data_IF_586818832077
#
_entry.id   IF_586818832077
#
_cell.length_a   1.000
_cell.length_b   1.000
_cell.length_c   1.000
_cell.angle_alpha   90.00
_cell.angle_beta   90.00
_cell.angle_gamma   90.00
#
_symmetry.space_group_name_H-M   'P 1'
#
loop_
_entity.id
_entity.type
_entity.pdbx_description
1 polymer ?
#
# COMPACT_ATOMS: atom_id res chain seq x y z
N UNK A 1 33.92 -10.13 -19.88
CA UNK A 1 33.08 -10.91 -19.41
C UNK A 1 32.23 -11.56 -20.49
N UNK A 2 31.25 -12.94 -19.66
CA UNK A 2 30.12 -13.42 -20.27
C UNK A 2 28.88 -12.55 -19.58
N UNK A 3 27.97 -12.83 -20.20
CA UNK A 3 26.52 -12.00 -19.55
C UNK A 3 26.19 -12.81 -18.44
N UNK A 4 26.10 -14.22 -18.57
CA UNK A 4 25.45 -14.91 -16.96
C UNK A 4 26.65 -14.41 -16.00
N UNK A 5 28.16 -14.63 -16.01
CA UNK A 5 28.63 -14.69 -14.90
C UNK A 5 28.68 -12.65 -14.61
N UNK A 6 28.45 -12.22 -15.31
CA UNK A 6 28.16 -10.86 -14.82
C UNK A 6 27.10 -10.22 -14.53
N UNK A 7 25.89 -11.38 -14.90
CA UNK A 7 24.36 -10.77 -13.91
C UNK A 7 24.84 -11.82 -12.46
N UNK A 8 25.61 -13.13 -12.17
CA UNK A 8 25.73 -13.38 -10.98
C UNK A 8 26.33 -12.43 -10.04
N UNK A 9 27.42 -11.87 -10.62
CA UNK A 9 28.06 -11.13 -9.71
C UNK A 9 27.91 -9.60 -9.45
N UNK A 10 27.18 -9.20 -9.83
CA UNK A 10 26.01 -8.23 -10.49
C UNK A 10 24.77 -8.18 -9.27
N UNK A 11 24.13 -9.27 -8.89
CA UNK A 11 22.76 -10.07 -8.31
C UNK A 11 23.38 -10.17 -6.99
N UNK A 12 24.87 -10.76 -6.70
CA UNK A 12 25.52 -10.94 -5.38
C UNK A 12 26.05 -10.00 -4.99
N UNK A 13 26.55 -8.60 -5.83
CA UNK A 13 26.95 -7.62 -5.10
C UNK A 13 25.52 -7.16 -4.27
N UNK A 14 24.30 -7.24 -4.78
CA UNK A 14 23.32 -6.02 -4.90
C UNK A 14 22.47 -6.76 -3.53
N UNK A 15 22.71 -8.03 -3.22
CA UNK A 15 22.16 -8.69 -2.41
C UNK A 15 23.67 -8.77 -1.14
N UNK A 16 24.73 -8.58 -1.57
CA UNK A 16 25.50 -8.18 -0.10
C UNK A 16 25.26 -6.49 0.69
N UNK A 17 24.94 -6.14 -0.72
CA UNK A 17 24.06 -4.64 -0.31
C UNK A 17 23.15 -4.60 0.69
N UNK A 18 22.26 -5.77 1.08
CA UNK A 18 21.00 -6.28 1.88
C UNK A 18 19.56 -5.95 0.92
N UNK A 19 19.66 -5.44 -0.15
CA UNK A 19 19.07 -5.75 -1.37
C UNK A 19 18.68 -7.35 -1.31
N UNK A 20 17.00 -7.60 -1.44
CA UNK A 20 16.45 -8.62 -1.94
C UNK A 20 16.58 -8.76 -3.16
N UNK A 21 16.86 -8.35 -4.08
CA UNK A 21 17.03 -8.74 -5.81
C UNK A 21 16.42 -9.30 -6.77
N UNK A 22 15.19 -9.98 -6.04
CA UNK A 22 14.79 -10.98 -7.16
C UNK A 22 13.87 -10.55 -7.95
N UNK A 23 13.52 -9.55 -8.22
CA UNK A 23 12.36 -9.28 -9.32
C UNK A 23 13.84 -9.22 -10.44
N UNK A 24 14.22 -7.94 -10.23
CA UNK A 24 15.12 -7.67 -10.90
C UNK A 24 16.54 -8.72 -11.95
N UNK A 25 16.75 -9.53 -10.70
CA UNK A 25 17.57 -10.75 -11.22
C UNK A 25 16.48 -11.69 -12.22
N UNK A 26 15.25 -11.70 -12.07
CA UNK A 26 14.71 -13.01 -12.47
C UNK A 26 14.53 -11.97 -14.04
N UNK A 27 14.14 -10.47 -14.23
CA UNK A 27 14.49 -10.10 -15.36
C UNK A 27 15.87 -10.12 -15.99
N UNK A 28 17.36 -9.95 -15.52
CA UNK A 28 18.51 -10.00 -16.25
C UNK A 28 18.56 -11.44 -16.45
N UNK A 29 18.27 -13.08 -15.69
CA UNK A 29 18.24 -13.74 -16.31
C UNK A 29 17.27 -14.41 -17.85
N UNK A 30 16.09 -13.36 -17.62
CA UNK A 30 15.40 -13.37 -18.60
C UNK A 30 16.05 -12.53 -20.31
N UNK A 31 16.46 -11.75 -19.76
CA UNK A 31 17.88 -10.81 -20.85
C UNK A 31 19.05 -11.82 -21.64
N UNK A 32 19.37 -12.58 -20.30
CA UNK A 32 20.80 -14.04 -20.45
C UNK A 32 19.97 -15.04 -21.91
N UNK A 33 18.87 -15.83 -21.10
CA UNK A 33 18.04 -16.32 -21.87
C UNK A 33 17.48 -16.07 -23.07
N UNK A 34 17.01 -14.65 -23.67
CA UNK A 34 16.72 -13.96 -24.76
C UNK A 34 17.83 -13.70 -26.00
N UNK A 35 19.30 -13.35 -25.32
CA UNK A 35 20.37 -12.73 -26.14
C UNK A 35 21.28 -13.79 -26.10
N UNK A 36 21.20 -15.18 -25.27
CA UNK A 36 22.78 -15.94 -25.34
C UNK A 36 23.61 -15.84 -24.21
N UNK A 37 24.88 -16.51 -23.88
CA UNK A 37 25.61 -16.33 -23.01
C UNK A 37 26.62 -15.60 -23.65
N UNK A 38 26.56 -14.48 -24.21
CA UNK A 38 27.47 -13.59 -24.94
C UNK A 38 28.44 -12.43 -24.26
N UNK A 39 29.69 -12.34 -24.40
CA UNK A 39 30.50 -11.69 -24.15
C UNK A 39 29.66 -10.13 -23.91
N UNK A 40 29.84 -9.10 -22.52
CA UNK A 40 29.06 -7.97 -22.60
C UNK A 40 29.29 -7.25 -23.64
N UNK A 41 30.52 -6.64 -24.33
CA UNK A 41 31.23 -6.08 -25.18
C UNK A 41 29.66 -6.25 -26.82
N UNK A 42 29.40 -7.34 -26.40
CA UNK A 42 28.77 -8.01 -28.04
C UNK A 42 27.51 -7.12 -27.58
N UNK A 43 26.72 -7.39 -26.98
CA UNK A 43 25.54 -6.88 -26.66
C UNK A 43 25.45 -5.59 -27.12
N UNK A 44 24.02 -5.58 -27.90
CA UNK A 44 23.78 -4.43 -28.77
C UNK A 44 22.78 -3.99 -28.10
N UNK A 45 22.72 -2.40 -28.87
CA UNK A 45 21.42 -1.51 -28.30
C UNK A 45 20.20 -2.18 -28.97
N UNK A 46 19.89 -2.93 -30.11
CA UNK A 46 18.78 -3.41 -30.95
C UNK A 46 18.30 -4.47 -29.98
N UNK A 47 19.08 -5.09 -29.53
CA UNK A 47 18.39 -6.70 -28.57
C UNK A 47 18.12 -6.33 -27.13
N UNK A 48 19.10 -5.41 -26.75
CA UNK A 48 18.30 -4.31 -25.68
C UNK A 48 16.58 -4.01 -25.87
N UNK A 49 16.61 -3.20 -26.85
CA UNK A 49 15.31 -2.85 -27.08
C UNK A 49 14.56 -3.76 -27.66
N UNK A 50 14.67 -4.99 -28.17
CA UNK A 50 13.55 -5.96 -28.52
C UNK A 50 13.22 -6.47 -26.98
N UNK A 51 14.03 -6.82 -26.32
CA UNK A 51 13.77 -7.20 -24.81
C UNK A 51 12.95 -6.46 -24.09
N UNK A 52 13.22 -5.06 -24.11
CA UNK A 52 12.71 -3.69 -23.10
C UNK A 52 10.66 -3.48 -24.19
N UNK A 53 10.73 -4.66 -25.44
CA UNK A 53 9.40 -4.46 -26.33
C UNK A 53 8.56 -5.55 -26.10
N UNK A 54 9.11 -6.55 -25.09
CA UNK A 54 8.64 -7.49 -25.17
C UNK A 54 6.81 -8.17 -25.04
N UNK A 55 6.34 -8.92 -25.15
CA UNK A 55 4.98 -8.99 -25.26
C UNK A 55 4.47 -8.79 -24.26
N UNK A 56 3.17 -7.64 -24.15
CA UNK A 56 2.79 -7.02 -23.30
C UNK A 56 3.14 -6.30 -22.21
N UNK A 57 4.22 -5.58 -22.10
CA UNK A 57 5.35 -5.06 -21.32
C UNK A 57 4.38 -3.56 -21.54
N UNK A 58 3.81 -3.16 -20.43
CA UNK A 58 3.23 -1.98 -19.85
C UNK A 58 4.09 -0.84 -20.55
N UNK A 59 3.95 0.73 -20.79
CA UNK A 59 4.47 1.77 -20.25
C UNK A 59 5.53 1.87 -19.06
N UNK A 60 5.23 1.22 -17.91
CA UNK A 60 5.75 1.71 -17.09
C UNK A 60 6.75 0.47 -16.32
N UNK A 61 6.44 -0.91 -16.82
CA UNK A 61 7.11 -1.44 -17.10
C UNK A 61 8.49 -1.43 -17.78
N UNK A 62 8.19 -1.00 -19.23
CA UNK A 62 9.31 -0.38 -19.74
C UNK A 62 10.17 0.16 -19.31
N UNK A 63 9.70 1.12 -18.55
CA UNK A 63 10.51 2.55 -17.58
C UNK A 63 11.53 1.69 -16.52
N UNK A 64 10.61 0.70 -15.70
CA UNK A 64 10.93 -0.27 -14.30
C UNK A 64 12.14 -0.99 -15.37
N UNK A 65 12.21 -1.92 -16.55
CA UNK A 65 13.56 -2.84 -16.89
C UNK A 65 14.61 -1.84 -17.79
N UNK A 66 13.81 -0.66 -18.35
CA UNK A 66 15.15 0.10 -18.56
C UNK A 66 15.84 0.44 -17.46
N UNK A 67 15.07 1.05 -16.77
CA UNK A 67 16.27 1.81 -15.75
C UNK A 67 17.04 0.20 -15.12
N UNK A 68 16.47 -0.53 -14.60
CA UNK A 68 17.38 -1.68 -14.43
C UNK A 68 18.21 -2.31 -15.20
N UNK A 69 17.99 -2.17 -16.61
CA UNK A 69 19.02 -2.83 -17.01
C UNK A 69 20.24 -1.38 -17.64
N UNK A 70 20.07 -0.28 -17.54
CA UNK A 70 21.24 0.96 -17.27
C UNK A 70 21.94 0.93 -16.28
N UNK A 71 21.26 0.73 -14.64
CA UNK A 71 22.08 0.31 -14.14
C UNK A 71 22.73 -0.61 -13.77
N UNK A 72 22.68 -1.89 -14.57
CA UNK A 72 23.48 -3.08 -14.56
C UNK A 72 24.74 -2.08 -15.81
N UNK A 73 24.09 -1.76 -16.73
CA UNK A 73 25.42 -2.00 -17.84
C UNK A 73 26.08 -0.30 -16.81
N UNK A 74 25.90 0.32 -16.68
CA UNK A 74 26.30 1.67 -15.87
C UNK A 74 27.57 0.79 -14.86
N UNK A 75 27.26 0.23 -14.39
CA UNK A 75 27.83 -0.43 -13.08
C UNK A 75 29.03 -1.16 -14.08
N UNK A 76 29.06 -2.40 -15.10
CA UNK A 76 30.18 -2.68 -16.09
C UNK A 76 31.05 -1.88 -16.43
N UNK A 77 30.46 -0.66 -17.11
CA UNK A 77 30.62 0.63 -17.82
C UNK A 77 32.48 1.16 -17.14
N UNK A 78 32.02 1.59 -15.61
CA UNK A 78 32.59 2.19 -14.84
C UNK A 78 34.13 1.02 -14.18
N UNK A 79 33.52 0.37 -14.47
CA UNK A 79 34.78 -0.90 -14.19
C UNK A 79 35.20 -1.39 -15.55
N UNK A 80 34.94 -0.57 -16.46
CA UNK A 80 35.93 -0.99 -17.90
C UNK A 80 35.80 -2.80 -17.98
N UNK A 81 34.91 -3.25 -18.21
CA UNK A 81 34.28 -4.54 -18.77
C UNK A 81 33.72 -4.36 -19.94
N UNK A 82 32.97 -2.75 -20.45
CA UNK A 82 32.75 -2.63 -21.46
C UNK A 82 33.08 -1.06 -21.83
N UNK A 83 33.29 -0.69 -23.20
CA UNK A 83 33.82 0.38 -23.58
C UNK A 83 32.35 1.63 -24.29
N UNK A 84 31.54 1.20 -23.97
CA UNK A 84 29.99 2.14 -24.15
C UNK A 84 28.91 1.17 -24.13
N UNK A 85 27.57 2.29 -23.66
CA UNK A 85 26.12 1.69 -23.14
C UNK A 85 25.36 0.91 -24.04
N UNK A 86 24.98 -0.45 -24.28
CA UNK A 86 24.55 -0.83 -25.15
C UNK A 86 22.68 -0.80 -25.05
N UNK A 87 22.82 0.43 -24.56
CA UNK A 87 21.13 1.35 -24.21
C UNK A 87 20.74 1.90 -25.36
N UNK A 88 19.20 1.70 -25.43
CA UNK A 88 18.00 2.67 -26.63
C UNK A 88 17.94 4.10 -25.82
N UNK A 89 17.52 4.48 -27.08
CA UNK A 89 16.74 6.02 -26.80
C UNK A 89 15.76 6.10 -25.50
N UNK A 90 15.84 6.17 -24.47
CA UNK A 90 14.38 6.63 -23.89
C UNK A 90 13.64 6.89 -24.35
N UNK A 91 12.59 6.17 -24.03
CA UNK A 91 11.11 6.40 -24.53
C UNK A 91 10.52 7.98 -23.52
N UNK A 92 9.74 8.85 -23.88
CA UNK A 92 8.94 9.55 -23.12
C UNK A 92 7.91 8.67 -22.44
N UNK A 93 7.72 8.12 -21.51
CA UNK A 93 6.54 7.70 -21.65
C UNK A 93 5.58 8.62 -20.94
N UNK A 94 4.14 9.02 -21.40
CA UNK A 94 3.41 9.60 -20.86
C UNK A 94 2.79 8.99 -19.75
N UNK A 95 3.22 9.25 -18.32
CA UNK A 95 2.73 8.47 -16.76
C UNK A 95 1.42 9.04 -16.70
N UNK A 96 0.36 8.29 -16.92
CA UNK A 96 -0.99 8.86 -16.46
C UNK A 96 -0.76 8.46 -15.07
N UNK A 97 -1.15 10.04 -14.21
CA UNK A 97 -0.72 9.72 -12.13
C UNK A 97 -1.60 8.73 -12.06
N UNK A 98 -0.82 8.11 -11.43
CA UNK A 98 -1.76 7.25 -10.59
C UNK A 98 -2.81 7.65 -9.39
N UNK A 99 -3.44 7.29 -9.69
CA UNK A 99 -4.88 7.77 -8.39
C UNK A 99 -5.57 6.24 -7.91
N UNK A 100 -4.87 6.07 -6.70
CA UNK A 100 -5.31 4.90 -6.21
C UNK A 100 -7.04 5.21 -5.86
N UNK A 101 -7.38 3.90 -5.71
CA UNK A 101 -9.00 3.83 -5.15
C UNK A 101 -8.76 4.39 -3.24
N UNK A 102 -9.85 5.33 -3.36
CA UNK A 102 -9.87 5.02 -1.69
C UNK A 102 -11.24 4.82 -1.32
N UNK A 103 -11.47 3.77 -0.40
CA UNK A 103 -12.75 3.17 -0.14
C UNK A 103 -13.58 4.08 0.73
N UNK A 104 -14.77 4.04 0.91
CA UNK A 104 -15.78 4.98 1.85
C UNK A 104 -16.13 3.98 2.81
N UNK A 105 -16.52 4.45 4.10
CA UNK A 105 -16.58 3.80 5.00
C UNK A 105 -17.51 2.69 4.89
N UNK A 106 -18.77 2.60 4.15
CA UNK A 106 -19.77 2.01 3.61
C UNK A 106 -19.16 0.77 2.87
N UNK A 107 -18.32 0.83 1.77
CA UNK A 107 -17.42 -0.11 1.12
C UNK A 107 -16.49 -0.68 2.12
N UNK A 108 -16.05 -0.40 3.25
CA UNK A 108 -15.12 -0.94 3.83
C UNK A 108 -16.12 -2.10 4.87
N UNK A 109 -17.63 -1.53 4.76
CA UNK A 109 -18.53 -2.26 5.58
C UNK A 109 -18.84 -3.29 5.02
N UNK A 110 -19.17 -3.29 3.42
CA UNK A 110 -19.27 -4.10 2.79
C UNK A 110 -18.61 -5.59 2.27
N UNK A 111 -17.59 -4.93 2.87
CA UNK A 111 -16.37 -5.87 2.20
C UNK A 111 -15.79 -6.98 3.82
N UNK A 112 -15.94 -5.91 4.97
CA UNK A 112 -15.72 -6.98 6.32
C UNK A 112 -17.03 -7.87 6.13
N UNK A 113 -18.29 -7.54 6.12
CA UNK A 113 -19.69 -7.93 5.96
C UNK A 113 -19.72 -9.39 4.83
N UNK A 114 -19.18 -8.88 4.09
CA UNK A 114 -19.24 -10.38 3.01
C UNK A 114 -18.04 -10.97 2.97
N UNK A 115 -16.71 -10.53 3.57
CA UNK A 115 -15.93 -11.37 4.69
C UNK A 115 -16.37 -12.52 5.69
N UNK A 116 -17.84 -11.98 6.57
CA UNK A 116 -18.31 -13.20 7.06
C UNK A 116 -19.11 -14.32 6.41
N UNK A 117 -19.63 -14.07 4.88
CA UNK A 117 -20.54 -15.08 4.24
C UNK A 117 -19.95 -16.12 3.30
N UNK A 118 -18.34 -15.65 3.32
CA UNK A 118 -17.42 -16.68 2.80
C UNK A 118 -17.64 -18.10 3.17
N UNK A 119 -17.75 -18.18 4.00
CA UNK A 119 -18.12 -19.93 4.70
C UNK A 119 -18.72 -20.96 4.01
N UNK A 120 -19.69 -20.21 3.41
CA UNK A 120 -20.61 -20.95 1.87
C UNK A 120 -19.69 -22.00 0.94
N UNK A 121 -18.31 -21.24 0.84
CA UNK A 121 -17.70 -21.39 -0.42
C UNK A 121 -16.48 -22.86 0.13
N UNK A 122 -17.09 -24.04 -0.02
CA UNK A 122 -16.32 -25.24 -0.03
C UNK A 122 -15.24 -25.33 0.27
N UNK A 123 -15.01 -25.21 -1.39
CA UNK A 123 -13.23 -24.58 -1.98
C UNK A 123 -11.94 -23.51 -1.45
N UNK A 124 -12.61 -23.05 -0.70
CA UNK A 124 -11.81 -21.25 -0.41
C UNK A 124 -10.79 -22.12 0.69
N UNK A 125 -9.35 -22.02 0.49
CA UNK A 125 -7.98 -22.41 1.70
C UNK A 125 -8.30 -21.42 2.62
N UNK A 126 -8.83 -20.16 2.59
CA UNK A 126 -9.08 -18.88 3.52
C UNK A 126 -10.63 -19.18 4.26
N UNK A 127 -10.24 -19.22 5.76
CA UNK A 127 -11.54 -19.24 5.82
C UNK A 127 -12.25 -17.73 6.46
N UNK A 128 -13.59 -17.57 6.97
CA UNK A 128 -13.91 -16.43 6.75
C UNK A 128 -13.47 -15.66 8.11
N UNK A 129 -12.60 -15.62 8.93
CA UNK A 129 -12.48 -15.41 9.77
C UNK A 129 -10.89 -14.44 9.77
N UNK A 130 -9.86 -15.55 9.33
CA UNK A 130 -8.78 -15.10 8.87
C UNK A 130 -8.95 -13.76 7.99
N UNK A 131 -9.81 -14.10 6.65
CA UNK A 131 -10.54 -13.42 5.76
C UNK A 131 -10.70 -11.85 6.05
N UNK A 132 -11.38 -11.70 7.18
CA UNK A 132 -12.17 -10.52 7.87
C UNK A 132 -10.73 -9.70 8.61
N UNK A 133 -10.24 -10.48 9.50
CA UNK A 133 -9.12 -10.03 10.55
C UNK A 133 -8.29 -9.81 9.64
N UNK A 134 -7.47 -9.92 8.73
CA UNK A 134 -6.52 -9.55 7.70
C UNK A 134 -6.96 -8.49 7.00
N UNK A 135 -8.38 -8.22 6.39
CA UNK A 135 -8.83 -6.99 6.43
C UNK A 135 -9.22 -5.67 6.85
N UNK A 136 -9.49 -6.15 8.18
CA UNK A 136 -9.50 -5.19 9.35
C UNK A 136 -7.94 -4.95 9.47
N UNK A 137 -7.12 -6.14 9.96
CA UNK A 137 -5.77 -5.44 10.04
C UNK A 137 -4.90 -4.65 9.18
N UNK A 138 -4.91 -4.59 7.76
CA UNK A 138 -4.60 -4.39 6.47
C UNK A 138 -5.09 -2.68 6.65
N UNK A 139 -6.45 -2.52 6.62
CA UNK A 139 -7.33 -1.05 7.00
C UNK A 139 -7.38 -0.39 8.35
N UNK A 140 -6.84 -1.20 9.28
CA UNK A 140 -6.50 -0.23 10.42
C UNK A 140 -4.95 -0.05 10.98
N UNK A 141 -4.03 -0.63 9.67
CA UNK A 141 -3.03 -0.36 10.41
C UNK A 141 -2.08 0.12 9.35
N UNK A 142 -2.55 0.02 8.19
CA UNK A 142 -2.06 0.51 6.71
C UNK A 142 -0.91 -0.07 6.09
N UNK A 143 -0.86 -1.31 7.07
CA UNK A 143 0.75 -1.82 6.21
C UNK A 143 0.51 -2.46 4.49
N UNK A 144 1.97 -2.24 4.36
CA UNK A 144 1.97 -3.36 3.06
C UNK A 144 1.57 -4.63 3.58
N UNK A 145 0.56 -5.69 2.11
CA UNK A 145 -0.09 -6.57 2.44
C UNK A 145 1.33 -8.03 2.74
N UNK A 146 2.54 -7.56 2.06
CA UNK A 146 3.82 -8.56 2.10
C UNK A 146 4.22 -8.39 3.84
N UNK A 147 4.00 -6.80 4.22
CA UNK A 147 4.00 -7.32 5.88
C UNK A 147 3.15 -8.03 6.43
N UNK A 148 2.20 -8.17 5.95
CA UNK A 148 1.22 -8.69 7.17
C UNK A 148 0.82 -9.74 6.94
N UNK A 149 1.74 -10.60 5.65
CA UNK A 149 1.77 -12.05 5.70
C UNK A 149 2.97 -12.66 6.12
N UNK A 150 4.03 -11.39 6.32
CA UNK A 150 5.27 -12.11 7.56
C UNK A 150 5.30 -12.08 8.37
N UNK A 151 4.33 -11.38 9.24
CA UNK A 151 4.20 -11.36 10.93
C UNK A 151 4.25 -12.43 11.15
N UNK A 152 4.59 -12.95 12.42
CA UNK A 152 5.07 -13.70 12.97
C UNK A 152 4.08 -13.52 14.48
N UNK A 153 4.16 -14.68 14.89
CA UNK A 153 3.11 -14.56 16.17
C UNK A 153 3.66 -13.84 17.45
N UNK A 154 5.18 -13.75 17.38
CA UNK A 154 5.82 -13.57 18.21
C UNK A 154 6.27 -12.01 18.45
N UNK A 155 5.58 -11.40 16.83
CA UNK A 155 5.68 -9.85 16.25
C UNK A 155 4.46 -9.14 17.05
N UNK A 156 3.13 -9.86 17.29
CA UNK A 156 2.44 -8.87 18.12
C UNK A 156 2.24 -9.26 19.50
N UNK A 157 2.65 -8.25 19.99
CA UNK A 157 2.72 -7.83 21.77
C UNK A 157 1.45 -7.58 21.58
N UNK A 158 -0.19 -8.34 22.06
CA UNK A 158 -1.14 -7.95 22.70
C UNK A 158 -1.62 -7.34 23.84
N UNK A 159 -0.57 -7.65 24.52
CA UNK A 159 -0.84 -6.91 26.24
C UNK A 159 -0.19 -5.28 26.06
N UNK A 160 0.92 -4.98 25.47
CA UNK A 160 1.49 -3.58 25.18
C UNK A 160 0.60 -2.58 24.32
N UNK A 161 -0.30 -3.55 23.43
CA UNK A 161 -0.92 -2.91 22.25
C UNK A 161 0.12 -2.52 20.90
N UNK A 162 1.26 -3.77 20.68
CA UNK A 162 2.15 -3.02 19.61
C UNK A 162 2.60 -4.31 18.72
N UNK A 163 3.10 -3.84 17.80
CA UNK A 163 3.51 -4.67 16.59
C UNK A 163 5.21 -4.58 16.33
N UNK A 164 5.91 -5.40 16.15
CA UNK A 164 6.99 -5.31 15.60
C UNK A 164 6.93 -5.73 14.17
N UNK A 165 7.29 -4.85 13.24
CA UNK A 165 7.07 -4.84 11.85
C UNK A 165 8.96 -5.03 11.33
N UNK A 166 9.45 -6.39 11.09
CA UNK A 166 10.29 -6.20 10.29
C UNK A 166 10.64 -6.33 8.56
N UNK A 167 11.78 -4.76 8.53
CA UNK A 167 12.23 -4.38 7.09
C UNK A 167 12.46 -5.88 6.25
N UNK A 168 12.09 -5.71 5.13
CA UNK A 168 12.53 -6.19 3.72
C UNK A 168 13.49 -5.28 2.85
N UNK A 169 13.75 -4.29 3.20
CA UNK A 169 14.54 -3.37 2.42
C UNK A 169 15.28 -2.39 3.64
N UNK A 170 17.02 -2.42 3.19
CA UNK A 170 17.64 -1.87 4.33
C UNK A 170 17.31 -2.11 5.49
N UNK A 171 16.99 -3.57 5.98
CA UNK A 171 16.66 -3.69 7.73
C UNK A 171 15.91 -3.05 8.39
N UNK A 172 14.72 -2.22 8.00
CA UNK A 172 14.47 -1.00 9.18
C UNK A 172 13.00 -1.44 9.35
N UNK A 173 13.37 -2.18 10.64
CA UNK A 173 12.33 -2.57 11.75
C UNK A 173 11.71 -1.00 12.41
N UNK A 174 10.78 -1.43 12.80
CA UNK A 174 9.91 -0.16 13.41
C UNK A 174 8.74 -1.46 14.70
N UNK A 175 8.44 -0.39 15.50
CA UNK A 175 7.40 -0.75 16.11
C UNK A 175 6.40 0.18 16.28
N UNK A 176 4.54 -0.57 15.86
CA UNK A 176 3.62 0.16 15.47
C UNK A 176 2.63 -0.14 16.79
N UNK A 177 2.29 1.36 17.15
CA UNK A 177 0.86 0.88 18.29
C UNK A 177 -0.56 0.33 17.86
N UNK A 178 -1.24 0.20 18.25
CA UNK A 178 -2.65 -0.44 17.80
C UNK A 178 -3.38 -0.11 18.77
N UNK A 179 -4.75 0.73 18.47
CA UNK A 179 -5.41 0.47 19.26
C UNK A 179 -6.59 -0.42 19.92
N UNK A 180 -7.21 -0.64 20.60
CA UNK A 180 -8.08 -1.09 21.78
C UNK A 180 -9.19 -1.50 21.29
N UNK A 181 -9.53 -1.61 19.59
CA UNK A 181 -10.74 -1.89 19.16
C UNK A 181 -10.04 -2.72 18.23
N UNK A 182 -8.98 -2.76 17.31
CA UNK A 182 -8.12 -3.85 16.95
C UNK A 182 -7.20 -4.67 17.45
N UNK A 183 -6.75 -4.69 18.99
CA UNK A 183 -6.30 -5.32 19.22
C UNK A 183 -7.25 -6.63 20.23
N UNK A 184 -8.70 -5.98 20.34
CA UNK A 184 -9.64 -6.90 20.34
C UNK A 184 -10.02 -7.80 19.70
N UNK A 185 -9.95 -7.53 18.32
CA UNK A 185 -10.38 -8.27 16.66
C UNK A 185 -8.80 -9.47 16.73
N UNK A 186 -7.68 -8.43 17.21
CA UNK A 186 -6.34 -9.59 17.23
C UNK A 186 -6.56 -10.81 18.28
N UNK A 187 -7.01 -10.44 19.48
CA UNK A 187 -7.43 -11.24 20.76
C UNK A 187 -8.31 -12.36 20.39
N UNK A 188 -9.29 -12.38 19.65
CA UNK A 188 -10.39 -13.04 19.33
C UNK A 188 -9.79 -13.80 18.11
N UNK A 189 -8.85 -13.30 17.27
CA UNK A 189 -8.39 -14.22 16.53
C UNK A 189 -7.51 -15.08 16.81
N UNK A 190 -6.76 -14.66 17.66
CA UNK A 190 -5.46 -15.59 18.37
C UNK A 190 -6.19 -16.85 19.23
N UNK A 191 -7.41 -16.35 19.73
CA UNK A 191 -8.05 -17.15 20.76
C UNK A 191 -8.70 -18.42 19.85
N UNK A 192 -9.48 -18.14 18.85
CA UNK A 192 -9.86 -19.13 17.86
C UNK A 192 -8.56 -20.19 17.18
N UNK A 193 -7.93 -19.81 16.93
CA UNK A 193 -6.44 -20.55 16.16
C UNK A 193 -5.74 -20.89 17.14
N UNK A 194 -5.38 -21.10 18.27
CA UNK A 194 -3.92 -21.56 19.17
C UNK A 194 -4.27 -23.09 19.10
N UNK A 195 -5.19 -23.52 18.54
CA UNK A 195 -5.27 -24.49 18.79
C UNK A 195 -4.98 -25.73 17.22
N UNK A 196 -4.72 -24.92 16.62
CA UNK A 196 -4.57 -25.36 15.05
C UNK A 196 -2.72 -25.84 14.05
N UNK A 197 -2.03 -24.90 14.45
CA UNK A 197 -0.94 -25.00 14.56
C UNK A 197 0.15 -24.64 15.00
N UNK A 198 1.34 -25.28 14.50
CA UNK A 198 2.65 -25.54 14.89
C UNK A 198 3.60 -24.17 14.39
N UNK A 199 3.08 -22.94 13.21
CA UNK A 199 3.21 -22.53 12.03
C UNK A 199 3.97 -21.20 12.96
N UNK A 200 4.96 -20.30 12.67
CA UNK A 200 5.12 -18.91 13.51
C UNK A 200 4.38 -18.06 12.90
N UNK A 201 3.77 -18.55 11.67
CA UNK A 201 3.20 -17.06 11.34
C UNK A 201 1.89 -16.62 11.88
N UNK A 202 1.43 -15.35 11.86
CA UNK A 202 0.24 -14.58 12.46
C UNK A 202 -1.23 -15.11 11.53
N UNK A 203 -0.72 -15.38 10.03
CA UNK A 203 -1.97 -15.43 9.31
C UNK A 203 -1.60 -16.47 8.69
N UNK A 204 -2.23 -17.25 8.95
CA UNK A 204 -2.58 -18.98 8.65
C UNK A 204 -3.67 -19.46 7.48
N UNK A 205 -3.75 -20.32 6.38
CA UNK A 205 -4.66 -20.45 5.96
C UNK A 205 -5.44 -21.66 6.67
N UNK A 206 -6.68 -22.54 6.01
CA UNK A 206 -7.31 -23.77 6.82
C UNK A 206 -6.53 -24.84 7.36
N UNK A 207 -5.43 -25.04 6.54
CA UNK A 207 -4.35 -25.80 6.51
C UNK A 207 -3.28 -25.95 7.51
N UNK A 208 -3.16 -24.59 8.27
CA UNK A 208 -2.06 -23.85 9.12
C UNK A 208 -0.59 -23.88 8.38
N UNK A 209 -0.89 -23.21 7.08
CA UNK A 209 0.10 -23.19 6.15
C UNK A 209 -0.01 -21.37 6.00
N UNK A 210 1.42 -21.13 5.76
CA UNK A 210 1.18 -19.60 5.45
C UNK A 210 0.43 -19.34 4.49
N UNK A 211 -0.28 -17.39 4.24
CA UNK A 211 -0.78 -17.00 3.91
C UNK A 211 0.03 -16.85 2.72
N UNK A 212 -0.58 -17.26 1.63
CA UNK A 212 0.04 -17.12 0.10
C UNK A 212 -0.97 -15.46 -0.56
N UNK A 213 -0.22 -14.76 -0.91
CA UNK A 213 -0.39 -13.18 -1.72
C UNK A 213 -1.43 -13.45 -2.36
N UNK A 214 -0.70 -14.25 -3.60
CA UNK A 214 -1.76 -14.52 -5.19
C UNK A 214 -3.70 -15.29 -4.49
N UNK A 215 -3.35 -16.13 -3.46
CA UNK A 215 -4.59 -16.45 -3.13
C UNK A 215 -5.46 -15.41 -2.61
N UNK A 216 -5.03 -14.50 -1.29
CA UNK A 216 -5.50 -13.55 -0.84
C UNK A 216 -6.11 -12.61 -1.89
N UNK A 217 -5.11 -12.20 -2.57
CA UNK A 217 -5.74 -11.58 -3.77
C UNK A 217 -6.73 -11.63 -4.54
N UNK A 218 -6.86 -12.96 -4.86
CA UNK A 218 -7.57 -13.85 -6.05
C UNK A 218 -9.04 -13.76 -4.79
N UNK A 219 -9.28 -13.87 -3.75
CA UNK A 219 -10.33 -14.12 -2.83
C UNK A 219 -10.33 -12.42 -2.57
N UNK A 220 -9.98 -11.45 -2.11
CA UNK A 220 -10.24 -10.05 -2.13
C UNK A 220 -11.00 -9.53 -3.77
N UNK A 221 -10.42 -9.87 -4.48
CA UNK A 221 -10.80 -9.73 -5.64
C UNK A 221 -12.29 -10.25 -6.05
N UNK A 222 -12.31 -11.87 -5.37
CA UNK A 222 -14.17 -11.91 -5.29
C UNK A 222 -14.98 -11.44 -4.55
N UNK A 223 -14.85 -11.21 -3.45
CA UNK A 223 -15.60 -10.15 -2.46
C UNK A 223 -15.62 -9.12 -3.23
N UNK A 224 -14.81 -8.32 -3.50
CA UNK A 224 -15.39 -6.90 -4.27
C UNK A 224 -16.19 -6.98 -5.38
N UNK A 225 -15.80 -7.89 -6.22
CA UNK A 225 -16.82 -8.68 -7.07
C UNK A 225 -18.42 -8.87 -6.62
N UNK A 226 -18.43 -9.41 -5.65
CA UNK A 226 -19.71 -9.96 -4.90
C UNK A 226 -20.52 -8.69 -4.36
N UNK A 227 -19.50 -7.73 -3.68
CA UNK A 227 -19.98 -6.40 -3.02
C UNK A 227 -20.15 -5.43 -3.87
N UNK A 228 -20.05 -5.91 -5.57
CA UNK A 228 -20.43 -4.64 -6.77
C UNK A 228 -19.59 -3.27 -6.39
N UNK A 229 -18.35 -3.62 -5.72
CA UNK A 229 -17.18 -2.41 -5.29
C UNK A 229 -16.55 -2.24 -6.53
N UNK A 230 -17.23 -1.11 -7.22
CA UNK A 230 -16.46 -0.84 -8.64
C UNK A 230 -15.87 0.48 -8.48
N UNK A 231 -14.57 0.96 -9.73
CA UNK A 231 -14.42 2.43 -9.88
C UNK A 231 -15.44 2.84 -10.88
N UNK A 232 -15.78 3.94 -10.43
CA UNK A 232 -16.28 4.94 -11.53
C UNK A 232 -15.95 6.20 -11.91
N UNK A 233 -14.84 5.92 -11.66
CA UNK A 233 -13.66 7.24 -12.00
C UNK A 233 -12.56 6.93 -13.36
N UNK A 234 -11.75 7.40 -13.82
CA UNK A 234 -11.17 7.71 -15.05
C UNK A 234 -9.50 6.74 -14.83
N UNK A 235 -9.57 5.98 -13.74
CA UNK A 235 -8.84 5.58 -13.20
C UNK A 235 -8.46 4.11 -13.82
N UNK A 236 -7.21 3.97 -13.88
CA UNK A 236 -6.67 2.55 -14.54
C UNK A 236 -7.16 1.04 -13.74
N UNK A 237 -7.31 1.26 -13.08
CA UNK A 237 -7.28 0.24 -12.05
C UNK A 237 -8.44 0.02 -11.13
N UNK A 238 -9.01 -1.14 -11.07
CA UNK A 238 -10.05 -1.49 -10.41
C UNK A 238 -9.94 -1.66 -8.81
N UNK A 239 -10.57 -1.19 -8.20
CA UNK A 239 -10.03 -1.40 -6.28
C UNK A 239 -9.46 -2.72 -6.06
N UNK A 240 -8.18 -2.28 -5.33
CA UNK A 240 -7.00 -3.13 -5.21
C UNK A 240 -7.11 -3.78 -3.88
N UNK A 241 -6.41 -4.58 -3.26
CA UNK A 241 -6.19 -4.80 -1.61
C UNK A 241 -4.91 -4.11 -1.29
N UNK A 242 -4.07 -3.15 -2.02
CA UNK A 242 -3.27 -2.40 -1.82
C UNK A 242 -4.17 -1.09 -1.76
N UNK A 243 -4.77 -0.97 -1.85
CA UNK A 243 -6.04 0.15 -1.90
C UNK A 243 -6.54 0.87 -0.90
N UNK A 244 -6.45 -0.62 0.30
CA UNK A 244 -6.54 0.02 1.94
C UNK A 244 -5.66 0.62 2.57
N UNK A 245 -4.17 0.74 2.32
CA UNK A 245 -3.35 1.00 2.73
C UNK A 245 -3.09 3.00 2.35
N UNK A 246 -4.30 2.75 0.74
CA UNK A 246 -4.44 4.57 0.91
C UNK A 246 -5.49 5.06 1.40
N UNK A 247 -6.62 3.82 1.66
CA UNK A 247 -7.49 4.43 1.82
C UNK A 247 -7.37 4.55 3.90
N UNK A 248 -6.62 3.98 4.52
CA UNK A 248 -5.99 4.30 6.22
C UNK A 248 -5.49 5.33 6.03
N UNK A 249 -4.33 5.60 5.21
CA UNK A 249 -3.85 6.91 5.42
C UNK A 249 -4.97 8.35 5.11
N UNK A 250 -5.43 8.27 4.10
CA UNK A 250 -6.32 9.09 3.39
C UNK A 250 -7.49 9.26 4.99
N UNK A 251 -8.06 8.48 5.46
CA UNK A 251 -9.26 8.72 5.99
C UNK A 251 -8.44 9.06 7.44
N UNK A 252 -7.12 8.40 7.78
CA UNK A 252 -6.26 9.18 9.30
C UNK A 252 -5.96 10.51 8.94
N UNK A 253 -5.67 11.10 8.23
CA UNK A 253 -5.73 12.39 7.53
C UNK A 253 -6.93 12.85 7.52
N UNK A 254 -7.60 12.50 7.06
CA UNK A 254 -9.53 13.05 7.31
C UNK A 254 -9.64 13.33 8.95
N UNK A 255 -9.78 12.59 9.36
CA UNK A 255 -10.11 12.33 11.03
C UNK A 255 -9.27 13.54 11.54
N UNK A 256 -7.77 13.13 11.40
CA UNK A 256 -6.73 14.72 11.99
C UNK A 256 -7.27 15.98 11.80
N UNK A 257 -7.55 16.10 10.43
CA UNK A 257 -8.20 17.79 9.92
C UNK A 257 -9.55 17.92 10.56
N UNK A 258 -10.29 17.33 10.50
CA UNK A 258 -11.71 17.34 11.34
C UNK A 258 -11.47 17.62 12.67
N UNK A 259 -10.73 17.32 13.50
CA UNK A 259 -10.34 17.47 14.63
C UNK A 259 -9.29 18.17 15.29
N UNK A 260 -8.99 18.89 14.30
CA UNK A 260 -7.89 20.48 14.46
C UNK A 260 -6.41 20.35 14.60
N UNK A 261 -6.20 18.90 14.20
CA UNK A 261 -4.56 18.05 14.69
C UNK A 261 -3.70 19.14 13.45
N UNK A 262 -2.83 19.34 14.22
CA UNK A 262 -1.51 19.64 13.88
C UNK A 262 -0.58 18.62 12.24
N UNK A 263 -1.01 19.21 11.49
CA UNK A 263 -0.86 18.58 10.34
C UNK A 263 0.73 17.91 10.26
N UNK A 264 1.62 18.93 10.58
CA UNK A 264 2.93 19.51 9.96
C UNK A 264 3.49 18.31 11.20
N UNK A 265 2.63 18.04 12.22
CA UNK A 265 3.16 17.23 13.44
C UNK A 265 3.20 15.67 13.38
N UNK A 266 1.58 15.43 12.35
CA UNK A 266 1.08 13.94 12.30
C UNK A 266 1.65 13.23 10.84
N UNK A 267 2.08 13.70 10.24
CA UNK A 267 2.36 13.53 8.92
C UNK A 267 3.72 12.84 8.81
N UNK A 268 4.75 13.37 9.44
CA UNK A 268 6.30 12.56 9.81
C UNK A 268 5.85 11.51 10.06
N UNK A 269 4.97 11.27 11.70
CA UNK A 269 4.19 10.41 12.74
C UNK A 269 4.18 9.32 11.53
N UNK A 270 2.74 9.56 10.67
CA UNK A 270 2.39 8.69 9.89
C UNK A 270 3.50 8.07 8.79
N UNK A 271 4.05 8.57 8.25
CA UNK A 271 5.33 8.09 7.18
C UNK A 271 5.97 7.44 8.10
N UNK A 272 6.76 7.41 9.40
CA UNK A 272 7.32 6.46 10.07
C UNK A 272 5.92 5.28 10.27
N UNK A 273 4.74 5.50 10.77
CA UNK A 273 4.01 4.70 11.10
C UNK A 273 3.81 3.39 10.08
N UNK A 274 3.77 3.63 9.10
CA UNK A 274 3.17 3.14 6.87
C UNK A 274 4.56 2.36 7.32
N UNK A 275 5.99 3.22 7.35
CA UNK A 275 7.12 2.70 6.58
C UNK A 275 7.70 3.31 5.31
N UNK A 276 7.33 4.28 5.31
CA UNK A 276 7.49 5.17 3.98
C UNK A 276 8.76 6.09 4.50
N UNK A 277 9.78 5.88 2.75
CA UNK A 277 11.05 6.23 3.13
C UNK A 277 11.12 7.47 2.66
N UNK A 278 10.40 8.32 2.11
CA UNK A 278 10.03 9.60 1.99
C UNK A 278 8.90 10.20 2.05
N UNK A 279 9.01 11.47 2.89
CA UNK A 279 7.70 12.23 3.48
C UNK A 279 6.77 12.67 2.67
N UNK A 280 7.43 12.98 1.31
CA UNK A 280 6.49 13.74 0.04
C UNK A 280 5.68 12.49 -0.28
N UNK A 281 6.17 11.04 -0.16
CA UNK A 281 4.73 10.24 -0.50
C UNK A 281 3.45 10.64 0.41
N UNK A 282 4.22 11.10 2.01
CA UNK A 282 2.88 11.47 2.73
C UNK A 282 1.91 12.48 1.93
N UNK A 283 2.28 13.72 1.78
CA UNK A 283 1.65 14.42 1.27
C UNK A 283 0.73 14.20 -0.24
N UNK A 284 0.90 13.11 -0.84
CA UNK A 284 0.32 12.59 -1.85
C UNK A 284 -1.23 12.69 -1.26
N UNK A 285 -1.24 11.27 -0.17
CA UNK A 285 -2.65 11.31 0.19
C UNK A 285 -3.39 12.53 1.01
N UNK A 286 -2.45 13.84 0.99
CA UNK A 286 -3.29 14.74 1.03
C UNK A 286 -4.51 15.80 0.01
N UNK A 287 -3.81 15.21 -1.40
CA UNK A 287 -4.52 15.69 -2.38
C UNK A 287 -5.69 14.87 -2.54
N UNK A 288 -6.01 13.45 -2.11
CA UNK A 288 -6.60 12.49 -2.16
C UNK A 288 -8.05 13.13 -1.28
N UNK A 289 -7.93 14.27 -0.47
CA UNK A 289 -8.90 14.36 0.00
C UNK A 289 -9.82 16.07 -0.06
N UNK A 290 -10.73 15.84 -1.14
CA UNK A 290 -11.13 17.46 -1.61
C UNK A 290 -11.42 18.26 -0.53
N UNK A 291 -12.21 17.75 0.82
CA UNK A 291 -12.95 18.83 1.47
C UNK A 291 -12.20 19.63 2.66
N UNK A 292 -10.61 18.84 2.36
CA UNK A 292 -9.41 19.12 3.24
C UNK A 292 -8.57 19.81 2.74
N UNK A 293 -8.40 20.49 1.20
CA UNK A 293 -8.19 21.23 0.59
C UNK A 293 -8.51 22.62 0.88
N UNK A 294 -9.28 22.87 1.41
CA UNK A 294 -9.90 24.33 2.23
C UNK A 294 -9.02 24.41 3.23
N UNK A 295 -9.29 24.19 4.03
CA UNK A 295 -8.49 24.05 5.69
C UNK A 295 -7.14 24.14 5.58
N UNK A 296 -6.03 23.12 4.85
CA UNK A 296 -4.80 23.39 4.56
C UNK A 296 -4.63 24.49 3.58
N UNK A 297 -5.33 24.77 2.60
CA UNK A 297 -4.80 25.90 1.52
C UNK A 297 -4.38 26.83 2.42
N UNK A 298 -5.50 27.13 3.64
CA UNK A 298 -5.37 28.32 4.63
C UNK A 298 -4.09 28.16 5.07
N UNK A 299 -3.80 27.06 5.87
CA UNK A 299 -2.56 26.90 6.63
C UNK A 299 -1.00 27.42 5.87
N UNK A 300 -1.10 26.65 4.93
CA UNK A 300 -0.21 26.22 4.14
C UNK A 300 0.31 27.63 3.17
N UNK A 301 -0.76 28.19 3.11
CA UNK A 301 -0.23 29.78 1.86
C UNK A 301 0.43 30.47 2.64
N UNK A 302 1.86 30.80 2.04
CA UNK A 302 2.42 31.99 2.32
C UNK A 302 1.76 33.29 2.58
N UNK A 303 2.22 34.20 3.75
CA UNK A 303 1.11 35.25 3.85
C UNK A 303 1.95 35.98 2.61
N UNK A 304 2.41 35.59 1.54
CA UNK A 304 2.99 36.25 0.27
C UNK A 304 1.88 37.34 -0.57
N UNK A 305 1.30 38.17 -0.40
CA UNK A 305 0.82 38.82 -1.60
C UNK A 305 -0.42 39.25 -0.89
N UNK A 306 -0.75 40.45 -1.15
CA UNK A 306 -2.31 41.01 -1.74
C UNK A 306 -3.75 40.09 -1.99
N UNK A 307 -3.32 39.43 -2.57
CA UNK A 307 -4.50 38.70 -3.17
C UNK A 307 -4.64 37.53 -2.44
N UNK A 308 -5.34 37.03 -1.87
CA UNK A 308 -5.80 35.58 -0.99
C UNK A 308 -6.71 35.10 -1.90
N UNK A 309 -6.02 33.54 -2.27
CA UNK A 309 -7.34 32.61 -2.68
C UNK A 309 -8.77 32.46 -2.87
N UNK A 310 -8.93 33.46 -0.91
CA UNK A 310 -10.28 33.23 -0.69
C UNK A 310 -11.14 34.69 -1.60
N UNK A 311 -10.45 35.95 -2.11
CA UNK A 311 -10.85 36.69 -2.80
C UNK A 311 -10.73 36.36 -4.17
N UNK A 312 -10.46 35.09 -4.67
CA UNK A 312 -10.97 34.38 -5.94
C UNK A 312 -12.50 34.03 -5.89
N UNK A 313 -13.17 35.15 -6.48
CA UNK A 313 -14.90 34.50 -6.58
C UNK A 313 -15.16 33.01 -7.25
N UNK A 314 -14.46 32.44 -8.54
CA UNK A 314 -14.37 31.24 -9.47
C UNK A 314 -13.62 30.11 -8.43
N UNK A 315 -13.11 30.45 -7.99
CA UNK A 315 -12.64 29.56 -6.76
C UNK A 315 -13.46 28.86 -5.63
N UNK A 316 -13.77 30.18 -5.54
CA UNK A 316 -14.88 30.15 -4.24
C UNK A 316 -16.43 29.13 -4.18
N UNK A 317 -16.48 29.75 -5.30
CA UNK A 317 -17.69 29.17 -6.21
C UNK A 317 -17.66 27.46 -6.79
N UNK A 318 -16.28 27.04 -6.86
CA UNK A 318 -15.97 25.45 -7.33
C UNK A 318 -16.04 24.95 -5.49
N UNK A 319 -14.96 25.76 -5.27
CA UNK A 319 -14.81 24.48 -3.77
C UNK A 319 -16.46 24.61 -3.27
N UNK A 320 -17.20 25.84 -3.27
CA UNK A 320 -19.04 25.67 -2.73
C UNK A 320 -19.85 24.30 -3.50
N UNK A 321 -19.35 24.09 -4.29
CA UNK A 321 -20.49 23.47 -5.34
C UNK A 321 -19.59 21.84 -5.00
N UNK A 322 -18.30 21.36 -4.17
CA UNK A 322 -17.76 20.36 -3.94
C UNK A 322 -18.34 20.16 -2.46
N UNK A 323 -18.61 21.17 -2.13
CA UNK A 323 -19.20 21.02 -0.42
C UNK A 323 -20.40 20.76 -0.34
N UNK A 324 -21.15 21.21 -1.53
CA UNK A 324 -22.77 21.33 -1.64
C UNK A 324 -23.32 19.79 -1.81
N UNK A 325 -22.26 18.95 -2.57
CA UNK A 325 -22.73 17.80 -3.62
C UNK A 325 -22.26 16.98 -2.11
N UNK A 326 -21.19 17.07 -0.87
CA UNK A 326 -21.09 15.93 -0.22
C UNK A 326 -22.18 16.42 0.80
N UNK A 327 -22.50 17.32 1.00
CA UNK A 327 -23.82 17.99 1.88
C UNK A 327 -25.11 17.03 1.70
N UNK A 328 -25.54 16.65 0.67
CA UNK A 328 -26.89 16.26 0.32
C UNK A 328 -26.64 14.80 1.03
N UNK A 329 -25.87 13.89 1.08
CA UNK A 329 -25.80 12.61 1.70
C UNK A 329 -25.69 12.47 3.05
N UNK A 330 -25.71 13.73 4.33
CA UNK A 330 -25.14 13.59 5.49
C UNK A 330 -25.95 14.52 6.47
N UNK A 331 -27.47 14.43 6.16
CA UNK A 331 -28.46 14.63 7.28
C UNK A 331 -28.70 13.09 7.49
N UNK A 332 -28.18 12.82 9.05
CA UNK A 332 -28.86 11.84 9.80
C UNK A 332 -28.02 11.56 10.88
N UNK A 333 -28.04 11.92 12.15
CA UNK A 333 -27.25 11.53 13.28
C UNK A 333 -25.60 12.83 13.75
N UNK A 334 -26.48 13.99 14.19
CA UNK A 334 -25.42 14.46 15.62
C UNK A 334 -26.52 14.34 16.60
N UNK A 335 -25.68 13.95 17.61
CA UNK A 335 -25.51 13.83 18.84
C UNK A 335 -24.25 13.36 19.65
N UNK A 336 -23.96 14.26 20.38
CA UNK A 336 -22.80 14.41 21.62
C UNK A 336 -21.28 13.60 21.31
N UNK A 337 -20.46 14.52 21.37
CA UNK A 337 -19.02 13.64 22.40
C UNK A 337 -18.75 15.07 22.78
N UNK A 338 -18.30 14.70 24.27
CA UNK A 338 -16.97 15.26 25.14
C UNK A 338 -15.55 15.38 24.58
N UNK A 339 -15.09 16.31 25.00
CA UNK A 339 -13.48 16.13 24.23
C UNK A 339 -12.49 15.14 25.17
N UNK A 340 -11.89 14.87 24.29
CA UNK A 340 -10.82 13.15 24.76
C UNK A 340 -9.09 13.94 24.86
N UNK A 341 -8.62 13.53 25.61
CA UNK A 341 -6.90 14.14 26.45
C UNK A 341 -6.02 14.15 25.35
N UNK A 342 -5.08 14.41 24.93
CA UNK A 342 -4.00 14.73 23.91
C UNK A 342 -2.59 14.15 24.21
N UNK A 343 -3.39 12.62 24.63
CA UNK A 343 -1.63 11.74 24.71
C UNK A 343 -1.75 10.18 24.04
N UNK A 344 -3.00 9.87 23.59
CA UNK A 344 -2.80 8.69 22.77
C UNK A 344 -2.67 8.72 21.21
N UNK A 345 -1.76 8.50 20.97
CA UNK A 345 -1.71 8.34 19.02
C UNK A 345 -2.10 7.03 19.22
N UNK A 346 -3.38 6.90 19.24
CA UNK A 346 -4.16 5.12 19.25
C UNK A 346 -4.89 5.12 17.91
N UNK A 347 -4.24 4.17 17.58
CA UNK A 347 -5.02 3.79 16.15
C UNK A 347 -6.54 3.27 16.54
N UNK A 348 -7.53 4.54 16.26
CA UNK A 348 -8.96 4.21 16.56
C UNK A 348 -9.14 3.96 15.62
N UNK A 349 -10.02 2.78 15.88
CA UNK A 349 -10.95 2.20 14.65
C UNK A 349 -12.35 3.24 14.87
N UNK A 350 -12.93 3.73 13.59
CA UNK A 350 -13.84 4.69 13.61
C UNK A 350 -14.87 3.58 14.39
N UNK A 351 -15.50 4.76 15.32
CA UNK A 351 -16.70 4.01 15.92
C UNK A 351 -17.93 2.94 15.85
N UNK A 352 -18.19 3.09 14.24
CA UNK A 352 -19.18 2.95 13.70
C UNK A 352 -18.88 1.26 13.21
N UNK A 353 -17.51 0.29 13.59
CA UNK A 353 -17.51 -0.74 13.11
C UNK A 353 -17.65 -1.41 14.55
N UNK A 354 -19.15 -1.33 15.26
CA UNK A 354 -19.43 -1.67 16.79
C UNK A 354 -20.03 -2.93 15.92
N UNK A 355 -19.51 -4.24 16.67
CA UNK A 355 -19.87 -5.21 16.40
C UNK A 355 -21.22 -5.80 17.30
N UNK A 356 -22.49 -5.66 16.91
CA UNK A 356 -23.35 -5.82 17.76
C UNK A 356 -23.53 -7.46 18.19
N UNK A 357 -23.02 -7.60 19.41
CA UNK A 357 -23.35 -8.95 19.70
C UNK A 357 -25.47 -9.46 19.55
N UNK A 358 -25.36 -10.63 19.13
CA UNK A 358 -26.60 -11.37 19.23
C UNK A 358 -25.78 -12.27 19.98
N UNK A 359 -26.64 -11.62 21.30
CA UNK A 359 -27.24 -12.88 22.27
C UNK A 359 -28.24 -13.82 21.57
N UNK A 360 -28.18 -15.07 20.86
CA UNK A 360 -29.43 -15.69 20.93
C UNK A 360 -28.67 -17.30 20.95
N UNK A 361 -29.36 -17.70 22.17
CA UNK A 361 -29.00 -19.37 22.49
C UNK A 361 -28.07 -19.87 21.44
#
# INVERSE_FOLDING_TARGET
>A
MNLNAAIDAYVKRKRDEGLVYSWSAGYLAALCRQVGDVSLDQITSREIATFLEGPKTSPSTWLEKYHMLRNFFDFWLARGEIDFLPMPVKRKVSERPFLPYIFTHSEIRLLLNGARNTRKVRRSKIDSTTLRTILIFLYGTGLRVGEALRLLVEDVDLEKGAISIHGNRFNRSRIIPIGPDLRKVLEAYTTSRRKETNDPYFFHDKKGERLSYSKLEQMFRRLRQKSQIRRHDDGCYQPRMYDLRHTFATHRIAEWIKHGANLNRMLPALAIYMGLTDFRSTEKYLAFTPERFRAQLIKLSPQRGKKRWRDNPELMKFLSKLSDDSGKRHRLNESTSTPLDLMSVTTTMPRHLHLRRRNDL
#
